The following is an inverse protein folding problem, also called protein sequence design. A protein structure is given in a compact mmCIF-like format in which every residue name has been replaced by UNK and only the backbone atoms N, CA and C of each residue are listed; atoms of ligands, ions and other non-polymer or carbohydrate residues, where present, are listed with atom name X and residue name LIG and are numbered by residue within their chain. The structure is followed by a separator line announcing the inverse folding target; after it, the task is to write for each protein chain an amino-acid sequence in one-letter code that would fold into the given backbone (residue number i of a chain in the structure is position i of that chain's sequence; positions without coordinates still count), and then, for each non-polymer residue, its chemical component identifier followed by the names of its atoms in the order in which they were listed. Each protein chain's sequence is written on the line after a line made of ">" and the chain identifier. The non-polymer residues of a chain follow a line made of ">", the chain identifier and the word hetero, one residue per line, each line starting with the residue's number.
data_IF_186827017975
#
_entry.id   IF_186827017975
#
_cell.length_a   1.000
_cell.length_b   1.000
_cell.length_c   1.000
_cell.angle_alpha   90.00
_cell.angle_beta   90.00
_cell.angle_gamma   90.00
#
_symmetry.space_group_name_H-M   'P 1'
#
loop_
_entity.id
_entity.type
_entity.pdbx_description
1 polymer ?
#
# COMPACT_ATOMS: atom_id res chain seq x y z
N UNK A 1 13.81 -22.18 16.40
CA UNK A 1 14.59 -21.97 15.42
C UNK A 1 13.73 -22.56 13.72
N UNK A 2 13.30 -23.31 13.71
CA UNK A 2 12.58 -23.48 12.66
C UNK A 2 11.40 -23.29 12.38
N UNK A 3 10.75 -22.75 13.07
CA UNK A 3 9.19 -22.23 12.67
C UNK A 3 9.62 -21.14 11.54
N UNK A 4 10.56 -19.93 12.52
CA UNK A 4 10.58 -18.61 11.48
C UNK A 4 11.29 -19.05 10.36
N UNK A 5 12.28 -19.95 9.90
CA UNK A 5 12.84 -20.22 8.50
C UNK A 5 11.20 -20.36 7.63
N UNK A 6 10.55 -21.68 8.11
CA UNK A 6 9.46 -21.57 7.72
C UNK A 6 7.93 -20.77 7.62
N UNK A 7 7.92 -19.82 7.98
CA UNK A 7 7.19 -18.67 8.24
C UNK A 7 7.89 -18.02 6.76
N UNK A 8 9.00 -17.43 7.04
CA UNK A 8 9.67 -16.57 6.22
C UNK A 8 9.24 -17.68 4.61
N UNK A 9 9.79 -18.76 4.49
CA UNK A 9 10.01 -19.25 3.32
C UNK A 9 8.29 -19.31 2.86
N UNK A 10 7.75 -19.46 3.43
CA UNK A 10 6.01 -19.47 2.88
C UNK A 10 5.56 -17.81 2.66
N UNK A 11 6.24 -16.92 3.09
CA UNK A 11 5.89 -15.66 3.10
C UNK A 11 6.21 -15.12 1.29
N UNK A 12 7.47 -15.72 1.64
CA UNK A 12 8.28 -15.77 -0.06
C UNK A 12 7.68 -15.85 -1.06
N UNK A 13 7.37 -17.42 -0.76
CA UNK A 13 6.27 -18.01 -2.39
C UNK A 13 5.47 -17.76 -2.18
N UNK A 14 4.25 -16.94 -1.28
CA UNK A 14 3.18 -16.39 -1.37
C UNK A 14 3.38 -14.61 -2.50
N UNK A 15 4.20 -13.97 -1.66
CA UNK A 15 4.32 -12.80 -2.29
C UNK A 15 5.50 -12.70 -4.01
N UNK A 16 5.93 -13.79 -4.18
CA UNK A 16 6.33 -14.62 -5.34
C UNK A 16 5.27 -14.92 -6.28
N UNK A 17 4.03 -15.45 -5.41
CA UNK A 17 2.88 -16.04 -6.67
C UNK A 17 2.40 -14.59 -6.83
N UNK A 18 1.67 -13.99 -5.57
CA UNK A 18 1.13 -12.57 -6.19
C UNK A 18 2.13 -11.75 -6.88
N UNK A 19 3.31 -11.63 -6.76
CA UNK A 19 3.76 -10.58 -7.86
C UNK A 19 3.84 -10.90 -9.10
N UNK A 20 3.83 -12.36 -9.35
CA UNK A 20 3.19 -12.88 -10.42
C UNK A 20 1.94 -12.74 -11.37
N UNK A 21 1.17 -12.22 -10.46
CA UNK A 21 -0.39 -12.72 -10.91
C UNK A 21 -1.11 -11.00 -10.87
N UNK A 22 -0.86 -10.01 -11.74
CA UNK A 22 -0.93 -9.29 -12.12
C UNK A 22 -2.37 -8.78 -12.21
N UNK A 23 -3.06 -9.59 -12.21
CA UNK A 23 -4.62 -9.53 -12.08
C UNK A 23 -5.01 -9.40 -10.28
N UNK A 24 -4.75 -10.48 -9.82
CA UNK A 24 -4.24 -10.45 -7.84
C UNK A 24 -3.96 -8.98 -7.83
N UNK A 25 -2.70 -8.42 -8.24
CA UNK A 25 -2.28 -7.10 -7.75
C UNK A 25 -3.59 -6.52 -8.22
N UNK A 26 -3.75 -6.23 -9.48
CA UNK A 26 -5.23 -5.27 -9.86
C UNK A 26 -5.95 -4.84 -8.98
N UNK A 27 -6.62 -6.22 -8.24
CA UNK A 27 -7.87 -6.15 -7.30
C UNK A 27 -7.31 -5.72 -5.84
N UNK A 28 -6.15 -5.93 -5.63
CA UNK A 28 -5.90 -5.44 -4.32
C UNK A 28 -5.48 -4.00 -4.02
N UNK A 29 -4.85 -3.38 -5.49
CA UNK A 29 -4.64 -1.76 -5.79
C UNK A 29 -6.14 -1.03 -5.93
N UNK A 30 -7.34 -2.04 -6.33
CA UNK A 30 -8.44 -1.22 -6.33
C UNK A 30 -9.29 -1.47 -5.24
N UNK A 31 -8.91 -2.52 -4.57
CA UNK A 31 -9.82 -2.77 -3.17
C UNK A 31 -9.17 -1.62 -2.26
N UNK A 32 -7.56 -1.50 -1.96
CA UNK A 32 -7.15 -0.55 -1.77
C UNK A 32 -7.67 0.94 -2.15
N UNK A 33 -7.64 1.07 -3.00
CA UNK A 33 -8.43 2.24 -3.55
C UNK A 33 -9.56 2.51 -2.85
N UNK A 34 -10.50 1.51 -3.37
CA UNK A 34 -11.80 1.77 -2.62
C UNK A 34 -12.29 1.90 -1.27
N UNK A 35 -11.33 1.59 -0.54
CA UNK A 35 -11.59 1.62 0.80
C UNK A 35 -11.26 3.17 0.75
N UNK A 36 -10.53 4.15 0.05
CA UNK A 36 -10.30 5.89 0.50
C UNK A 36 -11.00 6.53 -0.32
N UNK A 37 -11.16 6.20 -1.73
CA UNK A 37 -11.59 6.79 -2.94
C UNK A 37 -13.35 6.80 -2.20
N UNK A 38 -13.39 8.37 -1.54
CA UNK A 38 -14.79 8.29 -1.07
C UNK A 38 -15.53 8.75 -2.73
N UNK A 39 -15.16 9.26 -3.18
CA UNK A 39 -16.05 9.94 -4.26
C UNK A 39 -16.25 9.12 -5.60
N UNK A 40 -15.70 7.60 -5.83
CA UNK A 40 -15.61 6.97 -7.08
C UNK A 40 -14.83 7.37 -8.12
N UNK A 41 -14.30 7.94 -7.60
CA UNK A 41 -13.62 8.31 -9.20
C UNK A 41 -12.48 7.79 -9.54
N UNK A 42 -12.13 6.64 -8.89
CA UNK A 42 -10.90 6.07 -9.24
C UNK A 42 -9.47 6.74 -8.95
N UNK A 43 -9.79 8.10 -8.91
CA UNK A 43 -8.30 8.53 -7.69
C UNK A 43 -8.37 8.89 -6.69
N UNK A 44 -7.12 8.43 -5.92
CA UNK A 44 -6.87 9.31 -4.72
C UNK A 44 -6.45 10.59 -4.63
N UNK A 45 -7.45 11.92 -4.62
CA UNK A 45 -7.02 12.75 -3.88
C UNK A 45 -6.24 13.33 -2.44
N UNK A 46 -5.73 14.12 -2.15
CA UNK A 46 -5.10 14.17 -0.80
C UNK A 46 -5.90 14.76 0.20
N UNK A 47 -6.74 15.38 -0.35
CA UNK A 47 -7.82 15.32 0.31
C UNK A 47 -8.90 14.23 1.32
N UNK A 48 -9.01 13.27 0.31
CA UNK A 48 -9.59 12.13 0.40
C UNK A 48 -9.13 11.21 1.29
N UNK A 49 -7.30 11.17 1.20
CA UNK A 49 -6.62 10.32 2.15
C UNK A 49 -6.36 11.14 3.72
N UNK A 50 -6.58 12.59 3.55
CA UNK A 50 -6.69 13.07 4.73
C UNK A 50 -8.29 12.88 5.46
N UNK A 51 -9.14 12.73 4.74
CA UNK A 51 -10.41 12.24 5.29
C UNK A 51 -10.23 10.94 5.88
N UNK A 52 -9.91 9.77 5.21
CA UNK A 52 -10.19 8.54 5.21
C UNK A 52 -9.02 8.56 6.49
N UNK A 53 -7.97 9.05 6.91
CA UNK A 53 -6.77 9.28 8.00
C UNK A 53 -8.15 9.67 9.30
N UNK A 54 -8.30 10.59 9.06
CA UNK A 54 -9.38 11.37 10.05
C UNK A 54 -10.22 10.46 10.56
N UNK A 55 -10.93 9.77 9.39
CA UNK A 55 -12.12 9.14 9.63
C UNK A 55 -11.56 7.39 10.35
N UNK A 56 -10.45 7.06 9.99
CA UNK A 56 -9.68 5.76 10.44
C UNK A 56 -9.12 6.27 12.33
N UNK A 57 -8.68 7.41 12.35
CA UNK A 57 -7.84 7.67 13.89
C UNK A 57 -9.13 8.00 14.62
N UNK A 58 -10.18 8.17 14.09
CA UNK A 58 -11.30 8.90 14.79
C UNK A 58 -11.97 7.33 15.38
N UNK A 59 -11.76 6.26 14.36
CA UNK A 59 -12.74 5.22 14.82
C UNK A 59 -11.63 3.67 15.45
N UNK A 60 -10.50 3.76 15.47
CA UNK A 60 -9.41 3.44 16.11
C UNK A 60 -9.29 3.98 17.26
N UNK A 61 -9.51 5.53 17.60
CA UNK A 61 -9.40 6.21 19.03
C UNK A 61 -7.85 6.54 18.83
N UNK A 62 -7.13 6.79 18.02
CA UNK A 62 -6.12 7.05 17.86
C UNK A 62 -5.97 8.89 17.89
N UNK A 63 -5.76 9.65 19.14
CA UNK A 63 -5.44 10.78 19.54
C UNK A 63 -4.37 11.40 18.79
N UNK A 64 -3.24 10.68 17.94
CA UNK A 64 -1.96 11.09 17.30
C UNK A 64 -2.79 11.27 15.82
N UNK A 65 -3.46 12.40 15.31
CA UNK A 65 -3.43 12.17 13.96
C UNK A 65 -2.34 12.41 13.10
N UNK A 66 -1.86 12.09 12.41
CA UNK A 66 -0.37 12.31 11.31
C UNK A 66 -0.52 13.43 10.33
N UNK A 67 0.44 14.34 11.01
CA UNK A 67 -0.17 15.30 10.43
C UNK A 67 -0.27 15.63 8.91
N UNK A 68 -0.49 16.55 8.25
CA UNK A 68 -0.58 17.00 6.70
C UNK A 68 0.09 16.90 5.70
N UNK A 69 1.65 17.24 6.56
CA UNK A 69 2.93 16.98 5.69
C UNK A 69 2.84 15.99 5.65
N UNK A 70 2.99 14.72 6.51
CA UNK A 70 3.52 13.42 6.84
C UNK A 70 2.63 12.67 5.34
N UNK A 71 1.49 12.90 5.39
CA UNK A 71 0.29 12.63 4.65
C UNK A 71 0.63 12.91 2.91
N UNK A 72 0.96 13.98 2.69
CA UNK A 72 1.25 14.63 2.02
C UNK A 72 2.61 14.54 1.92
N UNK A 73 3.42 13.65 1.85
CA UNK A 73 4.96 13.16 1.47
C UNK A 73 4.53 11.85 1.08
N UNK A 74 3.95 10.76 1.63
CA UNK A 74 3.59 9.74 1.64
C UNK A 74 2.86 9.83 -0.05
N UNK A 75 2.33 10.49 -0.10
CA UNK A 75 1.23 10.54 -1.22
C UNK A 75 2.22 11.38 -1.85
N UNK A 76 3.00 11.84 -2.38
CA UNK A 76 3.83 12.21 -3.29
C UNK A 76 5.24 11.35 -3.70
N UNK A 77 5.11 10.45 -2.54
CA UNK A 77 5.89 9.00 -2.83
C UNK A 77 5.35 8.21 -3.87
N UNK A 78 3.92 8.00 -3.99
CA UNK A 78 2.80 7.58 -4.24
C UNK A 78 2.87 8.07 -6.04
N UNK A 79 2.15 8.97 -5.84
CA UNK A 79 1.99 10.05 -6.95
C UNK A 79 3.30 10.43 -7.90
N UNK A 80 3.90 9.37 -8.61
CA UNK A 80 5.45 9.61 -9.64
C UNK A 80 5.13 10.40 -10.65
N UNK A 81 3.85 10.54 -11.11
CA UNK A 81 3.44 11.56 -12.23
C UNK A 81 3.02 13.24 -11.50
N UNK A 82 3.56 13.27 -10.44
CA UNK A 82 3.08 14.41 -9.54
C UNK A 82 1.90 15.13 -10.05
N UNK A 83 0.65 14.19 -10.43
CA UNK A 83 -0.43 14.52 -11.39
C UNK A 83 -1.72 15.06 -10.32
N UNK A 84 -1.43 14.94 -8.42
CA UNK A 84 -1.97 15.47 -7.53
C UNK A 84 -2.90 14.64 -7.25
N UNK A 85 -3.48 13.40 -7.98
CA UNK A 85 -3.89 12.31 -8.02
C UNK A 85 -3.74 10.83 -8.28
N UNK A 86 -3.61 9.88 -7.20
CA UNK A 86 -3.03 8.59 -7.29
C UNK A 86 -4.20 8.08 -7.95
N UNK A 87 -3.27 7.60 -9.32
CA UNK A 87 -4.34 6.59 -10.02
C UNK A 87 -4.47 5.08 -9.46
N UNK A 88 -5.09 4.18 -10.25
CA UNK A 88 -5.28 2.85 -10.26
C UNK A 88 -3.86 2.23 -10.84
N UNK A 89 -3.18 2.49 -11.44
CA UNK A 89 -1.69 2.55 -11.80
C UNK A 89 -0.81 2.35 -11.58
N UNK A 90 -1.14 3.84 -10.79
CA UNK A 90 0.26 4.34 -9.58
C UNK A 90 0.33 3.38 -8.03
N UNK A 91 -1.08 2.85 -7.69
CA UNK A 91 -1.07 2.75 -6.63
C UNK A 91 -1.04 0.76 -6.89
N UNK A 92 -0.77 0.15 -8.13
CA UNK A 92 -0.76 -0.88 -8.54
C UNK A 92 0.89 -1.00 -8.89
N UNK A 93 1.75 -0.07 -9.02
CA UNK A 93 2.82 0.14 -9.50
C UNK A 93 3.54 0.29 -7.66
N UNK A 94 2.90 1.48 -7.05
CA UNK A 94 3.61 1.39 -5.32
C UNK A 94 3.37 -0.28 -4.73
N UNK A 95 1.76 -0.60 -4.30
CA UNK A 95 1.82 -2.00 -3.93
C UNK A 95 2.95 -2.92 -4.65
N UNK A 96 2.90 -3.21 -5.93
CA UNK A 96 3.78 -4.07 -6.68
C UNK A 96 5.71 -3.62 -5.90
N UNK A 97 6.13 -2.79 -6.31
CA UNK A 97 7.01 -2.08 -5.99
C UNK A 97 7.15 -2.16 -3.64
N UNK A 98 6.19 -2.47 -2.95
CA UNK A 98 6.24 -3.06 -1.93
C UNK A 98 6.47 -3.94 -1.49
N UNK A 99 5.84 -4.84 -2.39
CA UNK A 99 6.17 -6.44 -2.18
C UNK A 99 7.47 -6.90 -2.70
N UNK A 100 7.95 -6.21 -4.13
CA UNK A 100 9.43 -6.71 -4.13
C UNK A 100 10.16 -5.99 -3.04
N UNK A 101 10.18 -5.09 -2.10
CA UNK A 101 10.54 -4.55 -1.29
C UNK A 101 10.70 -5.54 -0.35
N UNK A 102 9.65 -6.14 0.14
CA UNK A 102 9.34 -6.62 1.22
C UNK A 102 9.83 -8.31 1.05
N UNK A 103 9.35 -8.63 -0.34
CA UNK A 103 10.60 -10.07 -1.01
C UNK A 103 12.18 -10.17 -0.80
N UNK A 104 12.39 -9.17 -1.31
CA UNK A 104 14.15 -8.45 -0.96
C UNK A 104 14.56 -8.40 0.59
N UNK A 105 13.65 -8.26 1.07
CA UNK A 105 13.94 -8.10 2.62
C UNK A 105 14.04 -9.63 3.41
N UNK A 106 12.89 -10.46 2.85
CA UNK A 106 12.96 -11.73 3.65
C UNK A 106 14.14 -12.70 2.99
N UNK A 107 14.37 -12.24 1.39
CA UNK A 107 15.40 -12.85 0.76
C UNK A 107 16.93 -12.65 1.70
N UNK A 108 17.05 -11.56 2.12
CA UNK A 108 18.08 -10.79 2.60
C UNK A 108 18.19 -11.57 4.40
N UNK A 109 16.72 -11.72 4.86
CA UNK A 109 17.05 -11.79 6.17
C UNK A 109 17.06 -13.82 6.23
N UNK A 110 16.99 -14.39 5.10
CA UNK A 110 16.92 -15.98 5.09
C UNK A 110 18.69 -16.04 4.16
N UNK A 111 19.16 -14.96 4.54
CA UNK A 111 20.92 -15.32 4.09
C UNK A 111 21.73 -15.05 4.98
#
# INVERSE_FOLDING_TARGET
>A
AGDTWVILKQAHEQLEKLLKDDAQLKEIAKEAMAAIDANGDKKLELHEMEGFIEKTCSKFGVQEKPDKDMIKKIFDEIDTDKSKTITEDEMHKFIKKILEEMKTAIEAHMK
#
